data_IF_868802417433
#
_entry.id   IF_868802417433
#
_cell.length_a   1.000
_cell.length_b   1.000
_cell.length_c   1.000
_cell.angle_alpha   90.00
_cell.angle_beta   90.00
_cell.angle_gamma   90.00
#
_symmetry.space_group_name_H-M   'P 1'
#
loop_
_entity.id
_entity.type
_entity.pdbx_description
1 polymer ?
#
# COMPACT_ATOMS: atom_id res chain seq x y z
N UNK A 1 2.38 -41.48 -21.12
CA UNK A 1 2.06 -40.21 -20.66
C UNK A 1 1.53 -39.21 -21.34
N UNK A 2 0.55 -37.70 -20.56
CA UNK A 2 -0.37 -37.14 -21.49
C UNK A 2 0.97 -36.01 -21.78
N UNK A 3 0.56 -35.74 -22.98
CA UNK A 3 1.23 -35.08 -24.02
C UNK A 3 0.95 -33.53 -23.36
N UNK A 4 -0.44 -32.93 -23.34
CA UNK A 4 -0.60 -31.91 -22.76
C UNK A 4 -0.91 -31.90 -20.68
N UNK A 5 0.22 -31.26 -20.41
CA UNK A 5 -0.08 -31.39 -19.00
C UNK A 5 0.00 -29.96 -18.50
N UNK A 6 0.22 -30.14 -17.16
CA UNK A 6 0.10 -28.87 -16.04
C UNK A 6 1.95 -28.95 -15.83
N UNK A 7 2.51 -27.83 -15.58
CA UNK A 7 3.75 -26.78 -15.32
C UNK A 7 3.38 -26.34 -14.51
N UNK A 8 3.62 -26.06 -13.08
CA UNK A 8 3.36 -25.44 -11.46
C UNK A 8 5.02 -25.82 -10.76
N UNK A 9 5.29 -24.82 -10.00
CA UNK A 9 6.64 -24.90 -9.02
C UNK A 9 6.49 -26.39 -9.10
N UNK A 10 5.60 -26.89 -8.04
CA UNK A 10 6.07 -28.41 -7.89
C UNK A 10 6.39 -29.04 -9.14
N UNK A 11 5.93 -29.16 -10.07
CA UNK A 11 5.88 -30.33 -11.05
C UNK A 11 7.68 -30.10 -11.70
N UNK A 12 7.57 -28.68 -11.52
CA UNK A 12 8.70 -28.24 -12.45
C UNK A 12 10.23 -28.70 -11.33
N UNK A 13 10.24 -28.74 -9.88
CA UNK A 13 11.11 -28.45 -8.95
C UNK A 13 11.67 -30.17 -9.13
N UNK A 14 10.08 -30.58 -8.97
CA UNK A 14 10.03 -32.47 -8.67
C UNK A 14 10.90 -32.64 -9.92
N UNK A 15 10.68 -32.41 -11.22
CA UNK A 15 12.02 -32.98 -12.38
C UNK A 15 13.04 -32.31 -12.33
N UNK A 16 13.49 -31.07 -11.92
CA UNK A 16 14.63 -30.78 -11.99
C UNK A 16 15.31 -31.88 -11.05
N UNK A 17 15.03 -32.34 -9.50
CA UNK A 17 15.52 -32.63 -9.09
C UNK A 17 16.16 -34.51 -9.41
N UNK A 18 14.48 -34.81 -10.41
CA UNK A 18 15.03 -36.14 -10.71
C UNK A 18 16.23 -36.15 -12.16
N UNK A 19 16.74 -34.80 -12.33
CA UNK A 19 17.79 -34.56 -13.73
C UNK A 19 19.08 -35.19 -13.34
N UNK A 20 19.47 -36.18 -14.27
CA UNK A 20 21.17 -36.76 -14.14
C UNK A 20 21.95 -36.44 -15.07
N UNK A 21 21.31 -36.25 -16.08
CA UNK A 21 22.95 -35.55 -17.37
C UNK A 21 22.68 -34.27 -17.78
N UNK A 22 21.31 -33.48 -18.07
CA UNK A 22 21.11 -32.42 -18.75
C UNK A 22 20.05 -31.57 -17.93
N UNK A 23 20.12 -30.12 -17.33
CA UNK A 23 19.20 -29.43 -17.10
C UNK A 23 19.63 -28.07 -18.24
N UNK A 24 18.39 -27.97 -18.97
CA UNK A 24 18.00 -26.56 -19.60
C UNK A 24 17.06 -25.64 -18.73
N UNK A 25 17.06 -24.48 -18.20
CA UNK A 25 15.66 -23.67 -17.74
C UNK A 25 15.90 -22.53 -18.13
N UNK A 26 14.81 -22.44 -19.09
CA UNK A 26 14.30 -21.19 -20.35
C UNK A 26 13.07 -20.83 -19.52
N UNK A 27 13.09 -19.39 -19.19
CA UNK A 27 11.48 -19.17 -18.08
C UNK A 27 11.89 -17.23 -18.16
N UNK A 28 10.77 -16.65 -18.52
CA UNK A 28 10.80 -15.37 -18.05
C UNK A 28 11.31 -15.04 -16.52
N UNK A 29 10.91 -15.55 -15.32
CA UNK A 29 11.55 -15.42 -14.36
C UNK A 29 11.88 -16.67 -13.38
N UNK A 30 12.29 -16.35 -12.47
CA UNK A 30 12.61 -17.59 -11.58
C UNK A 30 12.08 -17.12 -9.76
N UNK A 31 12.08 -18.56 -9.41
CA UNK A 31 11.46 -18.02 -7.78
C UNK A 31 12.84 -19.13 -7.04
N UNK A 32 12.93 -18.43 -5.47
CA UNK A 32 13.88 -19.14 -4.88
C UNK A 32 13.15 -20.78 -4.43
N UNK A 33 12.14 -21.20 -4.55
CA UNK A 33 12.04 -22.84 -4.92
C UNK A 33 12.95 -23.36 -5.83
N UNK A 34 12.70 -22.75 -7.18
CA UNK A 34 13.30 -23.67 -8.54
C UNK A 34 14.85 -22.81 -8.35
N UNK A 35 15.26 -22.11 -8.05
CA UNK A 35 16.85 -22.23 -7.64
C UNK A 35 17.71 -22.86 -6.55
N UNK A 36 16.87 -23.64 -6.06
CA UNK A 36 17.11 -24.22 -4.78
C UNK A 36 16.81 -25.56 -5.74
N UNK A 37 15.77 -26.05 -6.08
CA UNK A 37 16.10 -27.33 -6.63
C UNK A 37 17.33 -27.69 -7.74
N UNK A 38 17.80 -26.21 -8.29
CA UNK A 38 18.76 -26.12 -9.19
C UNK A 38 20.21 -26.25 -8.45
N UNK A 39 20.06 -26.02 -7.71
CA UNK A 39 21.19 -25.66 -6.66
C UNK A 39 21.37 -27.03 -5.67
N UNK A 40 20.38 -27.65 -5.46
CA UNK A 40 20.60 -29.02 -4.75
C UNK A 40 21.28 -30.21 -6.11
N UNK A 41 20.61 -29.90 -7.32
CA UNK A 41 21.28 -31.04 -8.11
C UNK A 41 22.48 -30.98 -8.58
N UNK A 42 23.15 -29.11 -8.50
CA UNK A 42 24.19 -28.97 -8.66
C UNK A 42 25.19 -29.53 -7.90
N UNK A 43 24.97 -29.86 -6.35
CA UNK A 43 25.58 -30.28 -5.67
C UNK A 43 26.00 -31.86 -5.31
N UNK A 44 25.39 -32.95 -6.23
CA UNK A 44 25.90 -33.89 -6.71
C UNK A 44 26.89 -34.33 -6.92
N UNK A 45 27.81 -35.51 -6.54
CA UNK A 45 28.99 -36.43 -6.87
C UNK A 45 29.30 -36.09 -8.26
N UNK A 46 27.72 -36.00 -9.14
CA UNK A 46 28.23 -35.99 -10.79
C UNK A 46 26.50 -34.79 -11.10
N UNK A 47 27.39 -33.64 -10.77
CA UNK A 47 26.07 -32.60 -11.18
C UNK A 47 26.04 -32.49 -12.83
N UNK A 48 24.56 -32.84 -13.36
CA UNK A 48 24.19 -32.69 -14.54
C UNK A 48 25.08 -31.34 -15.24
N UNK A 49 24.95 -31.14 -17.22
CA UNK A 49 25.03 -30.29 -17.49
C UNK A 49 24.06 -29.29 -17.25
N UNK A 50 24.28 -27.75 -16.88
CA UNK A 50 23.08 -27.24 -16.41
C UNK A 50 23.45 -25.84 -17.14
N UNK A 51 21.83 -25.39 -17.91
CA UNK A 51 22.06 -23.60 -18.63
C UNK A 51 20.94 -23.24 -18.05
N UNK A 52 20.77 -21.89 -17.59
CA UNK A 52 19.64 -21.04 -17.04
C UNK A 52 19.83 -20.05 -18.16
N UNK A 53 18.54 -19.59 -18.85
CA UNK A 53 18.79 -18.55 -19.23
C UNK A 53 17.04 -17.87 -19.03
N UNK A 54 17.46 -16.54 -18.43
CA UNK A 54 16.33 -15.56 -17.59
C UNK A 54 15.61 -14.16 -18.34
N UNK A 55 14.93 -14.03 -18.16
CA UNK A 55 14.34 -12.66 -18.58
C UNK A 55 14.34 -11.86 -17.29
N UNK A 56 15.87 -11.11 -16.57
CA UNK A 56 15.79 -10.14 -15.60
C UNK A 56 15.34 -8.62 -15.58
N UNK A 57 14.56 -8.22 -16.44
CA UNK A 57 13.51 -7.28 -16.39
C UNK A 57 12.54 -7.18 -15.23
N UNK A 58 12.83 -6.34 -14.37
CA UNK A 58 12.47 -5.69 -13.29
C UNK A 58 10.44 -6.04 -13.49
N UNK A 59 9.86 -5.93 -14.55
CA UNK A 59 8.38 -5.64 -15.16
C UNK A 59 8.51 -7.53 -14.92
N UNK A 60 9.19 -8.31 -15.41
CA UNK A 60 8.72 -9.54 -15.04
C UNK A 60 8.50 -10.22 -14.07
N UNK A 61 9.26 -9.85 -12.63
CA UNK A 61 9.29 -9.69 -11.39
C UNK A 61 7.57 -9.47 -11.12
N UNK A 62 7.20 -7.82 -11.54
CA UNK A 62 6.16 -7.51 -11.26
C UNK A 62 5.15 -7.61 -12.02
N UNK A 63 5.06 -8.57 -12.92
CA UNK A 63 3.88 -9.70 -13.40
C UNK A 63 3.43 -10.72 -12.77
N UNK A 64 4.51 -10.70 -11.65
CA UNK A 64 4.36 -12.30 -11.11
C UNK A 64 5.24 -13.59 -11.52
N UNK A 65 6.27 -13.27 -12.91
CA UNK A 65 6.66 -14.80 -13.42
C UNK A 65 7.63 -14.67 -12.30
N UNK A 66 8.38 -14.22 -11.47
CA UNK A 66 9.53 -14.37 -10.65
C UNK A 66 9.44 -13.60 -9.49
N UNK A 67 10.16 -14.20 -8.65
CA UNK A 67 10.45 -13.14 -7.77
C UNK A 67 11.74 -12.57 -7.07
N UNK A 68 11.53 -11.37 -5.87
CA UNK A 68 13.08 -11.03 -5.68
C UNK A 68 14.07 -11.78 -5.22
N UNK A 69 13.61 -12.76 -4.24
CA UNK A 69 14.19 -13.79 -3.55
C UNK A 69 14.71 -14.72 -4.56
N UNK A 70 13.70 -15.11 -5.29
CA UNK A 70 14.30 -16.19 -6.68
C UNK A 70 15.87 -15.50 -7.41
N UNK A 71 15.20 -14.12 -7.35
CA UNK A 71 16.53 -13.45 -8.22
C UNK A 71 17.84 -13.16 -6.91
N UNK A 72 17.66 -13.06 -6.33
CA UNK A 72 18.93 -12.86 -5.10
C UNK A 72 19.70 -14.28 -4.83
N UNK A 73 18.70 -15.65 -4.55
CA UNK A 73 19.42 -16.83 -4.66
C UNK A 73 20.16 -17.17 -5.98
N UNK A 74 19.02 -16.54 -7.30
CA UNK A 74 20.24 -17.40 -8.40
C UNK A 74 21.65 -16.46 -9.10
N UNK A 75 21.79 -15.11 -8.14
CA UNK A 75 22.69 -14.16 -8.10
C UNK A 75 23.58 -15.05 -7.29
N UNK A 76 23.57 -15.66 -6.23
CA UNK A 76 23.70 -15.96 -5.10
C UNK A 76 24.64 -17.35 -5.18
N UNK A 77 23.68 -18.27 -6.35
CA UNK A 77 23.78 -19.60 -6.43
C UNK A 77 24.77 -19.25 -7.71
N UNK A 78 24.95 -18.69 -8.64
CA UNK A 78 25.85 -18.07 -10.22
C UNK A 78 27.30 -17.64 -9.19
N UNK A 79 27.45 -16.73 -8.31
CA UNK A 79 28.65 -16.26 -7.63
C UNK A 79 28.87 -17.70 -7.02
N UNK A 80 28.65 -18.57 -6.05
CA UNK A 80 29.26 -19.69 -5.16
C UNK A 80 29.77 -20.57 -6.58
N UNK A 81 28.85 -20.94 -7.21
CA UNK A 81 28.99 -22.25 -7.90
C UNK A 81 29.62 -21.86 -9.56
N UNK A 82 29.73 -20.92 -10.20
CA UNK A 82 30.32 -20.51 -11.18
C UNK A 82 29.60 -20.77 -12.41
N UNK A 83 27.54 -21.04 -11.92
CA UNK A 83 27.45 -21.31 -12.69
C UNK A 83 26.94 -20.01 -13.79
N UNK A 84 26.95 -20.34 -14.89
CA UNK A 84 26.49 -18.61 -16.31
C UNK A 84 25.30 -18.74 -15.93
N UNK A 85 24.64 -17.05 -15.70
CA UNK A 85 22.95 -17.30 -16.05
C UNK A 85 23.27 -16.44 -17.33
N UNK A 86 22.35 -16.79 -18.64
CA UNK A 86 22.35 -16.11 -19.55
C UNK A 86 21.09 -14.98 -19.37
N UNK A 87 21.10 -13.86 -19.80
CA UNK A 87 20.33 -12.73 -20.33
C UNK A 87 19.52 -13.10 -21.56
N UNK A 88 18.24 -13.05 -21.85
CA UNK A 88 17.76 -13.10 -22.64
C UNK A 88 16.23 -12.01 -22.79
N UNK A 89 16.15 -10.90 -23.04
CA UNK A 89 14.82 -9.71 -22.76
C UNK A 89 13.62 -10.61 -24.04
N UNK A 90 12.91 -10.24 -23.21
CA UNK A 90 10.83 -10.71 -24.14
C UNK A 90 10.83 -12.19 -23.82
N UNK A 91 11.35 -12.79 -22.57
CA UNK A 91 10.61 -14.58 -22.94
C UNK A 91 9.74 -14.51 -22.94
N UNK A 92 8.75 -15.13 -23.25
CA UNK A 92 7.17 -14.75 -22.85
C UNK A 92 6.90 -16.73 -22.61
N UNK A 93 7.58 -17.81 -22.79
CA UNK A 93 7.94 -18.96 -22.86
C UNK A 93 8.52 -19.32 -22.33
N UNK A 94 7.98 -20.41 -20.95
CA UNK A 94 8.73 -21.20 -19.95
C UNK A 94 9.45 -22.67 -20.93
N UNK A 95 10.68 -22.71 -20.80
CA UNK A 95 11.22 -24.47 -20.98
C UNK A 95 11.97 -24.87 -20.51
N UNK A 96 11.93 -26.03 -19.88
CA UNK A 96 12.44 -26.82 -18.95
C UNK A 96 12.86 -28.18 -20.30
N UNK A 97 14.16 -28.37 -19.88
CA UNK A 97 14.69 -29.95 -20.76
C UNK A 97 15.30 -30.39 -19.55
N UNK A 98 14.65 -31.38 -19.07
CA UNK A 98 15.70 -32.85 -17.89
C UNK A 98 15.43 -33.85 -18.92
N UNK A 99 17.18 -34.19 -19.56
CA UNK A 99 17.41 -35.24 -19.63
C UNK A 99 17.13 -35.45 -21.01
N UNK A 100 16.61 -36.16 -21.44
CA UNK A 100 15.86 -36.34 -22.69
C UNK A 100 14.20 -35.66 -23.02
N UNK A 101 13.75 -34.93 -22.09
CA UNK A 101 12.60 -34.80 -21.86
C UNK A 101 12.58 -32.87 -21.98
N UNK A 102 11.50 -32.60 -22.92
CA UNK A 102 11.39 -31.54 -22.79
C UNK A 102 10.15 -31.00 -22.25
N UNK A 103 9.78 -29.80 -21.69
CA UNK A 103 7.97 -29.03 -21.30
C UNK A 103 8.40 -28.10 -21.35
N UNK A 104 7.55 -27.57 -22.50
CA UNK A 104 7.30 -25.93 -23.30
C UNK A 104 5.97 -25.96 -22.57
N UNK A 105 5.88 -24.68 -21.31
CA UNK A 105 5.22 -24.45 -21.04
C UNK A 105 4.57 -22.82 -21.01
N UNK A 106 3.52 -22.15 -21.17
CA UNK A 106 3.14 -20.45 -20.37
C UNK A 106 3.34 -20.81 -18.85
N UNK A 107 4.04 -19.88 -18.85
CA UNK A 107 4.63 -19.11 -16.89
C UNK A 107 3.37 -18.42 -17.06
N UNK A 108 2.81 -18.51 -15.53
CA UNK A 108 1.94 -17.87 -15.03
C UNK A 108 2.28 -16.42 -14.56
N UNK A 109 1.56 -15.27 -14.92
CA UNK A 109 1.46 -14.02 -14.57
C UNK A 109 0.39 -13.55 -12.97
N UNK A 110 1.11 -14.36 -12.25
CA UNK A 110 0.20 -14.37 -10.66
C UNK A 110 0.11 -12.77 -10.35
N UNK A 111 0.10 -11.60 -10.94
CA UNK A 111 -0.21 -10.23 -11.00
C UNK A 111 -1.51 -10.74 -11.37
N UNK A 112 -2.30 -11.39 -12.44
CA UNK A 112 -3.77 -11.14 -13.13
C UNK A 112 -4.57 -12.71 -12.84
N UNK A 113 -3.84 -13.72 -12.70
CA UNK A 113 -3.67 -15.01 -12.74
C UNK A 113 -4.19 -15.64 -11.42
N UNK A 114 -4.90 -16.56 -11.42
CA UNK A 114 -3.91 -17.93 -10.08
C UNK A 114 -3.09 -18.93 -10.46
N UNK A 115 -2.02 -19.10 -9.99
CA UNK A 115 -1.52 -20.49 -10.08
C UNK A 115 -2.16 -21.13 -10.90
N UNK A 116 -1.11 -22.35 -11.98
CA UNK A 116 -1.86 -23.27 -12.69
C UNK A 116 -2.33 -24.90 -11.32
N UNK A 117 -2.91 -24.81 -10.68
CA UNK A 117 -2.75 -25.88 -10.03
C UNK A 117 -4.03 -27.17 -10.26
N UNK A 118 -4.68 -26.64 -11.42
CA UNK A 118 -5.80 -27.85 -11.88
C UNK A 118 -5.92 -28.63 -13.22
N UNK A 119 -5.33 -30.11 -12.88
CA UNK A 119 -5.23 -30.75 -13.75
C UNK A 119 -6.09 -31.01 -15.46
N UNK A 120 -7.09 -29.91 -14.94
CA UNK A 120 -8.08 -30.05 -16.46
C UNK A 120 -7.98 -28.74 -16.82
N UNK A 121 -6.86 -28.18 -17.02
CA UNK A 121 -6.40 -26.54 -17.50
C UNK A 121 -5.14 -26.89 -17.78
N UNK A 122 -4.26 -27.89 -19.12
CA UNK A 122 -3.12 -27.88 -18.96
C UNK A 122 -2.57 -26.61 -19.87
N UNK A 123 -1.48 -25.75 -18.94
CA UNK A 123 -0.43 -24.81 -19.71
C UNK A 123 0.51 -25.63 -20.37
N UNK A 124 1.09 -26.33 -20.69
CA UNK A 124 2.60 -27.21 -21.10
C UNK A 124 1.86 -28.43 -21.91
N UNK A 125 3.34 -28.50 -22.72
CA UNK A 125 3.68 -29.51 -23.92
C UNK A 125 4.09 -30.44 -23.32
N UNK A 126 4.28 -31.56 -23.27
CA UNK A 126 5.55 -32.46 -22.91
C UNK A 126 6.09 -33.72 -23.60
N UNK A 127 7.07 -33.32 -23.97
CA UNK A 127 7.65 -34.63 -25.11
C UNK A 127 8.59 -35.26 -24.65
N UNK A 128 8.94 -36.27 -25.26
CA UNK A 128 10.40 -36.95 -25.18
C UNK A 128 11.23 -36.96 -26.61
N UNK A 129 12.06 -37.78 -26.44
CA UNK A 129 13.25 -37.39 -27.94
C UNK A 129 12.66 -38.35 -28.70
N UNK A 130 11.15 -38.87 -29.35
CA UNK A 130 10.69 -40.03 -29.87
C UNK A 130 10.15 -38.29 -31.16
N UNK A 131 9.28 -39.07 -31.99
CA UNK A 131 8.72 -38.34 -32.56
C UNK A 131 7.45 -37.14 -32.09
N UNK A 132 7.79 -35.83 -31.92
CA UNK A 132 7.14 -34.56 -31.03
C UNK A 132 5.74 -34.41 -32.05
N UNK A 133 6.20 -34.27 -33.26
CA UNK A 133 4.49 -34.25 -34.10
C UNK A 133 3.56 -35.10 -34.17
N UNK A 134 4.09 -36.29 -34.29
CA UNK A 134 3.37 -37.33 -34.42
C UNK A 134 2.61 -37.57 -32.81
N UNK A 135 3.04 -37.07 -31.66
CA UNK A 135 2.38 -37.23 -30.69
C UNK A 135 1.50 -36.48 -30.19
N UNK A 136 2.12 -34.85 -30.92
CA UNK A 136 1.03 -33.71 -30.42
C UNK A 136 -0.25 -34.36 -31.73
N UNK A 137 0.24 -34.69 -32.61
CA UNK A 137 -0.97 -34.93 -33.70
C UNK A 137 -1.94 -35.77 -33.20
N UNK A 138 -1.55 -36.95 -32.36
CA UNK A 138 -2.55 -38.02 -31.89
C UNK A 138 -3.14 -37.65 -30.31
N UNK A 139 -2.55 -35.95 -29.80
CA UNK A 139 -2.93 -35.62 -28.93
C UNK A 139 -4.47 -35.12 -28.87
N UNK A 140 -4.17 -34.08 -30.33
CA UNK A 140 -5.20 -33.57 -30.52
C UNK A 140 -6.03 -34.34 -31.38
N UNK A 141 -6.15 -35.30 -31.90
CA UNK A 141 -6.69 -36.42 -32.80
C UNK A 141 -6.85 -36.15 -34.14
N UNK A 142 -5.64 -35.26 -34.66
CA UNK A 142 -5.70 -34.55 -35.89
C UNK A 142 -4.94 -35.35 -36.75
N UNK A 143 -4.65 -36.77 -36.05
CA UNK A 143 -3.56 -37.64 -37.35
C UNK A 143 -4.48 -38.25 -38.61
N UNK A 144 -5.34 -38.11 -38.66
CA UNK A 144 -5.77 -38.07 -40.23
C UNK A 144 -6.80 -39.24 -40.04
N UNK A 145 -7.19 -40.27 -39.00
CA UNK A 145 -7.34 -41.33 -38.13
C UNK A 145 -9.33 -41.07 -38.06
N UNK A 146 -9.37 -40.01 -38.35
CA UNK A 146 -11.39 -40.02 -37.68
C UNK A 146 -12.39 -40.91 -39.04
N UNK A 147 -12.80 -40.96 -37.62
CA UNK A 147 -14.38 -42.04 -38.36
C UNK A 147 -15.26 -40.86 -39.35
N UNK A 148 -15.49 -41.66 -40.40
CA UNK A 148 -16.14 -40.29 -41.37
C UNK A 148 -17.92 -40.56 -40.46
N UNK A 149 -17.98 -39.29 -40.43
CA UNK A 149 -19.43 -39.25 -39.68
C UNK A 149 -19.15 -38.92 -37.83
N UNK A 150 -18.13 -38.36 -37.59
CA UNK A 150 -17.79 -37.95 -35.96
C UNK A 150 -17.13 -36.39 -36.04
N UNK A 151 -18.25 -35.54 -35.58
CA UNK A 151 -18.28 -34.06 -35.95
C UNK A 151 -16.53 -33.81 -34.88
N UNK A 152 -16.30 -34.13 -33.81
CA UNK A 152 -15.59 -34.49 -32.67
C UNK A 152 -14.66 -36.04 -32.34
N UNK A 153 -13.53 -35.63 -32.44
CA UNK A 153 -12.88 -36.29 -32.25
C UNK A 153 -12.48 -36.81 -30.69
N UNK A 154 -13.12 -38.64 -30.18
CA UNK A 154 -13.42 -39.01 -29.23
C UNK A 154 -11.93 -39.05 -27.86
N UNK A 155 -10.90 -39.32 -29.00
CA UNK A 155 -9.81 -39.83 -28.18
C UNK A 155 -9.13 -38.55 -28.30
N UNK A 156 -9.25 -37.45 -28.71
CA UNK A 156 -8.49 -36.55 -28.02
C UNK A 156 -8.17 -35.83 -26.45
N UNK A 157 -6.64 -35.64 -25.90
CA UNK A 157 -6.50 -35.16 -24.81
C UNK A 157 -7.27 -33.82 -24.59
N UNK A 158 -6.98 -32.83 -25.77
CA UNK A 158 -7.50 -31.74 -25.35
C UNK A 158 -8.24 -31.03 -26.63
N UNK A 159 -9.23 -30.09 -26.44
CA UNK A 159 -10.28 -30.14 -27.78
C UNK A 159 -11.36 -30.85 -27.91
N UNK A 160 -11.85 -31.93 -26.70
CA UNK A 160 -12.72 -32.80 -26.77
C UNK A 160 -14.46 -32.42 -27.46
N UNK A 161 -14.36 -31.09 -26.64
CA UNK A 161 -16.03 -30.35 -26.93
C UNK A 161 -15.63 -29.53 -28.16
N UNK A 162 -17.31 -29.41 -28.17
CA UNK A 162 -17.42 -28.42 -29.54
C UNK A 162 -17.87 -26.84 -29.03
N UNK A 163 -17.58 -26.13 -29.56
CA UNK A 163 -17.76 -24.58 -29.48
C UNK A 163 -18.76 -24.36 -30.43
N UNK A 164 -20.04 -24.36 -29.48
CA UNK A 164 -21.34 -24.37 -30.61
C UNK A 164 -21.66 -22.91 -30.48
N UNK A 165 -22.63 -22.81 -31.47
CA UNK A 165 -22.78 -21.27 -32.36
C UNK A 165 -23.00 -20.38 -30.69
N UNK A 166 -24.51 -21.01 -29.87
CA UNK A 166 -24.42 -20.67 -28.81
C UNK A 166 -23.65 -20.38 -27.67
N UNK A 167 -22.71 -21.25 -27.26
CA UNK A 167 -21.42 -21.06 -26.59
C UNK A 167 -21.09 -19.57 -26.92
N UNK A 168 -20.43 -19.37 -28.06
CA UNK A 168 -20.22 -18.23 -28.94
C UNK A 168 -20.80 -16.78 -28.62
N UNK A 169 -22.33 -17.17 -28.94
CA UNK A 169 -23.29 -16.17 -28.66
C UNK A 169 -23.40 -15.29 -27.21
N UNK A 170 -22.90 -16.76 -26.12
CA UNK A 170 -23.21 -16.18 -25.36
C UNK A 170 -22.04 -15.37 -24.58
N UNK A 171 -21.00 -16.18 -25.10
CA UNK A 171 -19.71 -15.69 -24.67
C UNK A 171 -19.24 -13.58 -25.35
N UNK A 172 -19.76 -13.28 -26.51
CA UNK A 172 -20.50 -12.12 -27.74
C UNK A 172 -21.21 -11.45 -26.58
N UNK A 173 -22.21 -11.80 -26.36
CA UNK A 173 -23.18 -10.94 -25.37
C UNK A 173 -22.62 -10.42 -23.82
N UNK A 174 -21.92 -11.26 -23.43
CA UNK A 174 -21.03 -11.07 -22.54
C UNK A 174 -19.87 -9.93 -22.48
N UNK A 175 -19.29 -10.33 -23.61
CA UNK A 175 -18.15 -9.29 -24.02
C UNK A 175 -18.96 -7.98 -24.72
N UNK A 176 -20.36 -7.88 -25.14
CA UNK A 176 -21.40 -6.70 -25.25
C UNK A 176 -21.62 -6.05 -23.97
N UNK A 177 -21.72 -6.82 -23.07
CA UNK A 177 -22.07 -6.17 -21.53
C UNK A 177 -21.31 -5.88 -20.85
N UNK A 178 -19.90 -6.49 -20.74
CA UNK A 178 -18.70 -6.15 -19.92
C UNK A 178 -17.00 -6.19 -21.13
N UNK A 179 -17.29 -5.03 -21.73
CA UNK A 179 -16.13 -5.20 -23.00
C UNK A 179 -14.98 -4.81 -22.43
N UNK A 180 -13.90 -5.41 -23.40
CA UNK A 180 -12.66 -5.57 -22.31
C UNK A 180 -11.86 -3.88 -21.96
N UNK A 181 -11.32 -4.04 -21.09
CA UNK A 181 -10.58 -2.38 -21.10
C UNK A 181 -9.42 -2.94 -22.23
N UNK A 182 -8.93 -1.41 -22.97
CA UNK A 182 -8.10 -1.14 -23.77
C UNK A 182 -6.94 -1.67 -23.20
N UNK A 183 -6.12 -2.45 -24.25
CA UNK A 183 -4.57 -2.89 -23.14
C UNK A 183 -3.77 -1.96 -22.94
N UNK A 184 -3.69 -0.44 -24.01
CA UNK A 184 -2.93 0.53 -23.64
C UNK A 184 -2.99 0.73 -22.51
N UNK A 185 -4.45 0.98 -21.86
CA UNK A 185 -5.10 1.96 -20.83
C UNK A 185 -4.61 1.09 -19.37
N UNK A 186 -4.91 -0.51 -19.67
CA UNK A 186 -4.44 -1.17 -18.39
C UNK A 186 -2.57 -1.22 -17.94
N UNK A 187 -1.87 -0.86 -19.22
CA UNK A 187 -0.91 -1.28 -19.50
C UNK A 187 0.17 0.27 -18.43
N UNK A 188 -0.65 1.73 -19.05
CA UNK A 188 -0.19 2.82 -18.71
C UNK A 188 -1.20 3.33 -17.18
N UNK A 189 -2.06 2.75 -16.62
CA UNK A 189 -2.30 2.87 -15.38
C UNK A 189 -1.78 1.72 -14.22
N UNK A 190 -0.57 1.03 -15.15
CA UNK A 190 -0.11 0.31 -13.88
C UNK A 190 1.49 0.88 -14.08
N UNK A 191 2.03 1.35 -15.19
CA UNK A 191 3.42 2.24 -15.05
C UNK A 191 2.92 3.36 -13.84
N UNK A 192 2.05 4.12 -13.97
CA UNK A 192 1.64 4.88 -13.21
C UNK A 192 1.80 5.02 -11.90
N UNK A 193 1.02 3.68 -11.67
CA UNK A 193 0.95 3.22 -9.95
C UNK A 193 2.17 2.78 -9.74
N UNK A 194 2.85 1.94 -10.69
CA UNK A 194 4.63 1.71 -9.97
C UNK A 194 5.31 2.79 -9.51
N UNK A 195 5.21 4.19 -10.13
CA UNK A 195 6.05 5.15 -9.84
C UNK A 195 5.39 6.44 -8.63
N UNK A 196 3.99 6.43 -8.76
CA UNK A 196 3.39 7.54 -8.51
C UNK A 196 2.36 6.98 -7.36
N UNK A 197 1.33 7.36 -6.22
CA UNK A 197 0.43 7.55 -5.48
C UNK A 197 -0.07 8.65 -5.02
N UNK A 198 -1.19 9.01 -4.76
CA UNK A 198 -2.20 9.75 -4.33
C UNK A 198 -2.23 9.92 -2.92
N UNK A 199 -1.95 10.81 -1.91
CA UNK A 199 -1.62 10.83 -0.42
C UNK A 199 -2.48 12.28 -0.06
N UNK A 200 -3.55 11.82 0.77
CA UNK A 200 -4.48 12.25 1.63
C UNK A 200 -3.59 12.19 3.19
N UNK A 201 -3.15 13.71 3.33
CA UNK A 201 -2.28 13.92 5.16
C UNK A 201 -3.29 14.78 4.84
N UNK A 202 -3.05 14.47 6.66
CA UNK A 202 -4.30 15.54 7.29
C UNK A 202 -3.89 15.58 9.06
N UNK A 203 -4.38 16.40 9.54
CA UNK A 203 -4.05 16.80 11.09
C UNK A 203 -4.93 17.65 11.55
N UNK A 204 -5.91 16.40 12.53
CA UNK A 204 -7.14 17.48 12.75
C UNK A 204 -7.38 17.59 14.58
N UNK A 205 -8.03 18.08 15.31
CA UNK A 205 -8.33 17.77 16.87
C UNK A 205 -7.05 18.99 17.85
N UNK A 206 -5.94 18.82 17.29
CA UNK A 206 -4.54 19.64 18.17
C UNK A 206 -4.75 21.09 18.19
N UNK A 207 -5.74 22.13 17.53
CA UNK A 207 -5.66 23.24 18.38
C UNK A 207 -6.94 23.13 19.70
N UNK A 208 -5.93 23.46 20.88
CA UNK A 208 -6.93 24.19 21.58
C UNK A 208 -7.50 25.36 22.02
N UNK A 209 -6.51 26.32 21.35
CA UNK A 209 -7.32 27.93 21.13
C UNK A 209 -8.67 27.96 20.48
N UNK A 210 -9.08 27.28 19.59
CA UNK A 210 -10.33 27.14 19.32
C UNK A 210 -11.47 26.64 19.57
N UNK A 211 -11.27 26.57 21.26
CA UNK A 211 -12.31 25.41 21.82
C UNK A 211 -12.89 25.98 22.90
N UNK A 212 -13.88 26.19 23.17
CA UNK A 212 -14.84 27.03 24.34
C UNK A 212 -15.82 26.09 25.06
N UNK A 213 -15.38 26.19 26.44
CA UNK A 213 -16.17 25.72 27.37
C UNK A 213 -17.66 26.73 27.68
N UNK A 214 -18.72 25.70 27.72
CA UNK A 214 -20.14 26.63 27.86
C UNK A 214 -20.69 26.45 29.11
N UNK A 215 -20.53 27.57 30.17
CA UNK A 215 -21.23 27.62 31.32
C UNK A 215 -22.40 27.48 31.54
N UNK A 216 -23.07 26.62 32.36
CA UNK A 216 -25.32 26.40 32.47
C UNK A 216 -25.46 27.95 33.24
N UNK A 217 -26.50 28.71 32.35
CA UNK A 217 -26.66 30.42 32.83
C UNK A 217 -27.39 30.64 33.82
N UNK A 218 -28.01 29.66 34.49
CA UNK A 218 -28.61 29.69 35.75
C UNK A 218 -27.48 29.17 37.08
N UNK A 219 -26.33 29.50 36.56
CA UNK A 219 -25.33 29.47 37.51
C UNK A 219 -24.88 30.77 37.78
N UNK A 220 -24.89 32.04 36.72
CA UNK A 220 -24.33 33.14 36.78
C UNK A 220 -25.62 34.21 37.39
N UNK A 221 -26.23 33.65 38.61
CA UNK A 221 -26.95 34.01 39.82
C UNK A 221 -26.50 34.92 40.24
N UNK A 222 -26.29 36.27 40.52
CA UNK A 222 -26.00 37.28 41.54
C UNK A 222 -24.11 37.41 41.59
N UNK A 223 -23.73 37.09 40.39
CA UNK A 223 -22.73 37.79 39.66
C UNK A 223 -22.43 38.93 39.19
N UNK A 224 -21.33 39.30 39.18
CA UNK A 224 -21.71 41.11 38.76
C UNK A 224 -21.68 40.94 37.29
N UNK A 225 -22.11 42.12 36.39
CA UNK A 225 -22.58 41.93 34.54
C UNK A 225 -21.02 42.04 34.10
N UNK A 226 -20.27 42.61 34.45
CA UNK A 226 -19.00 41.84 33.84
C UNK A 226 -18.63 40.44 33.92
N UNK A 227 -18.40 40.03 34.68
CA UNK A 227 -18.24 38.97 34.90
C UNK A 227 -19.14 37.70 33.93
N UNK A 228 -20.34 38.23 34.61
CA UNK A 228 -21.85 37.31 33.57
C UNK A 228 -21.42 37.38 32.31
N UNK A 229 -21.05 38.72 31.95
CA UNK A 229 -21.38 38.89 30.28
C UNK A 229 -19.74 37.60 30.26
N UNK A 230 -18.49 37.80 30.89
CA UNK A 230 -17.61 36.70 29.76
C UNK A 230 -17.59 35.63 30.32
N UNK A 231 -18.41 35.12 31.33
CA UNK A 231 -18.64 33.16 31.75
C UNK A 231 -20.01 32.97 30.60
N UNK A 232 -20.35 34.08 30.37
CA UNK A 232 -21.92 33.67 29.11
C UNK A 232 -21.64 33.86 27.69
N UNK A 233 -20.63 34.04 27.53
CA UNK A 233 -19.74 34.10 26.02
C UNK A 233 -19.22 33.39 25.39
N UNK A 234 -18.01 32.57 26.65
CA UNK A 234 -17.17 31.63 26.66
C UNK A 234 -16.39 31.49 27.49
N UNK A 235 -16.05 30.71 28.31
CA UNK A 235 -14.79 30.66 29.06
C UNK A 235 -13.50 30.06 28.31
N UNK A 236 -12.27 30.41 27.92
CA UNK A 236 -11.09 29.83 27.56
C UNK A 236 -10.22 29.45 28.66
N UNK A 237 -10.27 27.91 28.81
CA UNK A 237 -9.70 27.68 30.04
C UNK A 237 -7.94 28.11 29.86
N UNK A 238 -7.51 28.55 28.93
CA UNK A 238 -6.63 29.27 28.69
C UNK A 238 -6.57 30.95 28.25
N UNK A 239 -7.33 31.74 29.46
CA UNK A 239 -7.44 33.30 28.78
C UNK A 239 -5.91 33.71 28.91
N UNK A 240 -5.22 34.32 27.63
CA UNK A 240 -4.57 35.30 27.72
C UNK A 240 -3.02 34.75 26.79
N UNK A 241 -2.55 33.42 26.87
CA UNK A 241 -1.45 33.11 26.87
C UNK A 241 -0.91 32.29 25.63
N UNK A 242 0.20 32.70 25.01
CA UNK A 242 0.46 31.63 23.83
C UNK A 242 0.17 29.96 23.70
N UNK A 243 0.24 29.64 22.80
CA UNK A 243 -0.21 28.40 22.42
C UNK A 243 0.65 27.53 23.37
N UNK A 244 -0.19 26.46 24.44
CA UNK A 244 0.18 25.71 24.75
C UNK A 244 1.63 25.34 25.07
N UNK A 245 2.71 25.22 25.50
CA UNK A 245 4.26 24.87 25.01
C UNK A 245 4.60 23.89 26.22
N UNK A 246 4.82 22.55 25.76
CA UNK A 246 5.09 21.59 26.54
C UNK A 246 6.23 20.86 26.36
N UNK A 247 7.03 19.89 27.30
CA UNK A 247 7.94 19.42 26.74
C UNK A 247 7.90 17.98 26.73
N UNK A 248 8.66 17.44 25.23
CA UNK A 248 8.44 16.50 24.64
C UNK A 248 9.68 15.50 24.37
N UNK A 249 9.67 13.97 24.31
CA UNK A 249 10.79 13.56 24.30
C UNK A 249 11.03 13.32 22.81
N UNK A 250 12.23 14.20 22.42
CA UNK A 250 12.72 14.13 20.86
C UNK A 250 13.29 13.25 20.30
N UNK A 251 13.11 12.84 19.03
CA UNK A 251 13.72 11.71 18.19
C UNK A 251 14.03 12.29 17.24
N UNK A 252 15.25 11.60 16.44
CA UNK A 252 15.10 11.90 14.98
C UNK A 252 14.31 11.34 14.20
N UNK A 253 14.13 12.92 12.96
CA UNK A 253 12.91 12.45 11.80
C UNK A 253 12.96 11.72 10.85
N UNK A 254 14.40 11.44 10.56
CA UNK A 254 14.33 9.71 9.57
C UNK A 254 14.37 8.62 10.01
N UNK A 255 14.63 8.27 11.32
CA UNK A 255 14.70 7.12 11.90
C UNK A 255 14.03 6.07 13.19
N UNK A 256 12.87 7.69 13.69
CA UNK A 256 12.30 7.61 14.85
C UNK A 256 13.24 7.07 15.92
N UNK A 257 14.44 7.22 16.02
CA UNK A 257 15.56 6.61 17.21
C UNK A 257 15.30 8.02 18.15
N UNK A 258 14.75 7.86 19.50
CA UNK A 258 15.35 8.83 21.02
C UNK A 258 16.43 9.89 20.62
N UNK A 259 16.77 10.53 20.33
CA UNK A 259 17.71 11.47 20.81
C UNK A 259 18.28 10.99 21.85
N UNK A 260 19.47 11.01 22.25
CA UNK A 260 20.36 11.02 23.65
C UNK A 260 21.29 12.14 23.94
N UNK A 261 21.36 12.79 25.23
CA UNK A 261 22.56 13.90 25.34
C UNK A 261 24.07 13.29 25.66
N UNK A 262 24.30 13.70 25.84
CA UNK A 262 26.24 13.15 26.13
C UNK A 262 26.41 12.54 27.79
N UNK A 263 24.91 12.56 28.39
CA UNK A 263 25.56 11.74 30.01
C UNK A 263 23.77 10.53 29.59
N UNK A 264 23.53 10.42 28.33
CA UNK A 264 22.49 9.34 28.31
C UNK A 264 21.47 9.34 28.72
N UNK A 265 21.09 10.86 29.01
CA UNK A 265 19.71 11.01 28.89
C UNK A 265 18.65 11.45 27.17
N UNK A 266 17.44 10.97 27.80
CA UNK A 266 16.21 11.34 26.49
C UNK A 266 16.52 13.16 26.48
N UNK A 267 16.83 13.45 25.05
CA UNK A 267 16.49 14.82 24.76
C UNK A 267 15.01 15.14 25.02
N UNK A 268 14.80 16.45 26.01
CA UNK A 268 13.62 16.79 25.81
C UNK A 268 13.50 18.38 24.95
N UNK A 269 12.59 18.41 23.91
CA UNK A 269 12.37 19.87 22.75
C UNK A 269 11.07 20.30 23.26
N UNK A 270 10.96 21.75 23.11
CA UNK A 270 9.51 22.79 23.58
C UNK A 270 8.70 21.88 22.69
N UNK A 271 7.55 21.87 22.42
CA UNK A 271 6.77 21.40 21.68
C UNK A 271 5.32 22.08 21.53
N UNK A 272 4.62 22.84 20.62
CA UNK A 272 3.35 24.08 20.62
C UNK A 272 2.80 23.35 19.54
N UNK A 273 1.04 23.99 19.33
CA UNK A 273 0.30 23.83 18.20
C UNK A 273 0.98 23.95 17.20
N UNK A 274 2.45 25.72 17.04
CA UNK A 274 2.65 25.95 15.83
C UNK A 274 3.79 24.99 15.75
N UNK A 275 4.08 23.80 16.39
CA UNK A 275 5.37 22.89 15.91
C UNK A 275 5.16 22.12 15.11
N UNK A 276 3.34 21.60 15.46
CA UNK A 276 2.64 20.66 14.76
C UNK A 276 2.43 21.09 13.52
N UNK A 277 1.87 21.85 13.67
CA UNK A 277 1.68 22.76 11.86
C UNK A 277 2.83 23.01 10.98
N UNK A 278 4.15 23.48 11.50
CA UNK A 278 5.40 23.76 10.87
C UNK A 278 5.84 22.25 10.31
N UNK A 279 5.73 21.72 11.32
CA UNK A 279 6.23 20.01 10.62
C UNK A 279 5.11 19.43 9.47
N UNK A 280 4.33 19.57 10.16
CA UNK A 280 2.90 19.32 8.81
C UNK A 280 3.55 19.76 7.57
N UNK A 281 3.92 21.30 7.68
CA UNK A 281 4.12 21.71 6.11
C UNK A 281 5.21 20.91 5.87
N UNK A 282 6.09 20.91 6.58
CA UNK A 282 8.10 20.30 6.32
C UNK A 282 7.33 19.37 5.65
N UNK A 283 6.72 17.89 5.64
CA UNK A 283 6.38 16.81 5.64
C UNK A 283 5.89 16.94 4.05
N UNK A 284 4.87 17.97 4.33
CA UNK A 284 3.77 18.43 2.63
C UNK A 284 5.16 19.03 1.92
N UNK A 285 5.81 19.72 2.02
CA UNK A 285 6.97 20.43 1.44
C UNK A 285 8.32 19.16 0.99
N UNK A 286 8.59 18.77 1.49
CA UNK A 286 9.64 17.38 1.47
C UNK A 286 8.80 16.33 0.31
N UNK A 287 7.78 15.63 0.39
CA UNK A 287 7.49 14.52 -0.09
C UNK A 287 6.56 14.88 -0.79
N UNK A 288 4.84 15.67 -0.78
CA UNK A 288 4.25 15.60 -1.14
C UNK A 288 4.24 17.02 -2.17
N UNK A 289 4.04 16.39 -3.70
CA UNK A 289 3.67 17.60 -4.55
C UNK A 289 2.33 17.86 -5.21
N UNK A 290 1.64 18.67 -4.91
CA UNK A 290 0.37 19.09 -5.24
C UNK A 290 0.23 19.24 -6.94
N UNK A 291 -0.60 18.61 -7.27
CA UNK A 291 -1.18 18.37 -8.98
C UNK A 291 -2.73 19.44 -8.81
N UNK A 292 -2.53 20.71 -9.41
CA UNK A 292 -3.67 21.89 -9.51
C UNK A 292 -4.96 20.79 -9.50
N UNK A 293 -5.56 20.89 -9.23
CA UNK A 293 -7.27 19.91 -9.69
C UNK A 293 -7.08 19.00 -9.39
N UNK A 294 -6.12 17.80 -9.05
CA UNK A 294 -5.86 16.01 -8.95
C UNK A 294 -5.29 15.97 -7.82
N UNK A 295 -5.10 16.88 -7.14
CA UNK A 295 -4.79 16.36 -5.47
C UNK A 295 -3.10 16.47 -5.08
N UNK A 296 -2.78 15.48 -4.46
CA UNK A 296 -1.36 15.77 -4.01
C UNK A 296 -0.39 14.20 -4.12
N UNK A 297 0.40 14.40 -4.96
CA UNK A 297 1.35 13.08 -5.35
C UNK A 297 2.24 12.80 -4.50
N UNK A 298 3.20 11.43 -4.68
CA UNK A 298 4.17 11.03 -3.37
C UNK A 298 4.81 10.04 -4.58
N UNK A 299 6.22 10.28 -5.21
CA UNK A 299 7.36 9.06 -5.56
C UNK A 299 7.15 7.82 -4.52
N UNK A 300 6.73 6.41 -5.01
CA UNK A 300 6.79 5.09 -4.59
C UNK A 300 8.02 4.90 -3.92
N UNK A 301 9.16 5.82 -4.61
CA UNK A 301 10.26 5.61 -4.47
C UNK A 301 10.56 6.25 -2.89
N UNK A 302 10.04 7.51 -2.81
CA UNK A 302 10.31 7.93 -1.63
C UNK A 302 9.23 7.79 -0.22
N UNK A 303 8.57 6.90 -1.08
CA UNK A 303 7.13 6.17 0.17
C UNK A 303 7.89 5.55 1.56
N UNK A 304 8.90 4.96 1.58
CA UNK A 304 9.50 4.27 2.56
C UNK A 304 9.92 5.41 4.05
N UNK A 305 10.03 6.31 3.21
CA UNK A 305 11.22 7.63 4.07
C UNK A 305 10.21 8.64 4.60
N UNK A 306 8.73 8.65 3.36
CA UNK A 306 7.67 9.53 4.17
C UNK A 306 7.28 8.68 5.16
N UNK A 307 6.69 7.39 4.67
CA UNK A 307 6.05 6.79 6.15
C UNK A 307 6.44 6.53 7.44
N UNK A 308 8.48 6.27 7.76
CA UNK A 308 9.15 7.14 8.49
C UNK A 308 9.11 8.13 9.14
N UNK A 309 8.50 9.42 8.44
CA UNK A 309 8.95 10.87 8.61
C UNK A 309 7.12 10.99 9.34
N UNK A 310 6.50 10.39 8.99
CA UNK A 310 4.78 10.30 9.38
C UNK A 310 4.58 9.77 10.76
N UNK A 311 5.28 8.36 11.08
CA UNK A 311 5.27 7.70 12.16
C UNK A 311 6.19 8.79 13.24
N UNK A 312 7.27 8.94 12.98
CA UNK A 312 8.00 10.18 13.79
C UNK A 312 6.90 11.07 14.57
N UNK A 313 6.02 12.04 13.47
CA UNK A 313 5.47 12.84 13.86
C UNK A 313 4.17 12.45 14.40
N UNK A 314 3.64 11.35 14.09
CA UNK A 314 2.13 10.43 15.17
C UNK A 314 2.97 10.64 16.45
N UNK A 315 4.00 10.11 16.49
CA UNK A 315 4.69 9.67 17.88
C UNK A 315 4.71 11.17 18.34
N UNK A 316 5.17 12.01 18.27
CA UNK A 316 5.19 13.44 18.67
C UNK A 316 3.56 14.32 19.05
N UNK A 317 2.67 14.64 17.94
CA UNK A 317 1.57 14.04 18.50
C UNK A 317 0.98 13.54 19.82
N UNK A 318 1.06 12.06 19.83
CA UNK A 318 0.57 11.56 20.70
C UNK A 318 1.07 11.80 22.29
N UNK A 319 2.92 11.91 22.07
CA UNK A 319 3.35 12.90 23.29
C UNK A 319 2.89 13.86 23.40
N UNK A 320 2.55 15.23 22.89
CA UNK A 320 1.81 16.62 23.06
C UNK A 320 0.51 15.91 23.49
N UNK A 321 0.15 14.91 23.00
CA UNK A 321 -1.06 14.92 23.03
C UNK A 321 -1.44 14.53 25.39
N UNK A 322 -0.67 13.65 25.25
CA UNK A 322 -0.40 13.13 26.73
C UNK A 322 -0.03 14.33 27.81
N UNK A 323 0.83 15.10 27.33
CA UNK A 323 1.78 16.04 28.45
C UNK A 323 0.52 17.18 28.11
N UNK A 324 -0.14 17.55 27.44
CA UNK A 324 -1.70 18.56 27.14
C UNK A 324 -2.67 18.23 28.19
N UNK A 325 -3.09 16.57 27.99
CA UNK A 325 -4.22 16.78 28.78
C UNK A 325 -3.61 16.57 30.33
N UNK A 326 -2.63 16.26 30.65
CA UNK A 326 -1.98 16.23 32.39
C UNK A 326 -1.85 17.87 32.53
N UNK A 327 -1.53 18.61 32.13
CA UNK A 327 -1.87 20.09 31.82
C UNK A 327 -2.69 20.93 31.89
N UNK A 328 -3.63 20.44 31.37
CA UNK A 328 -4.87 20.51 31.01
C UNK A 328 -6.16 19.95 32.07
N UNK A 329 -5.54 19.01 32.69
CA UNK A 329 -6.12 18.44 34.20
C UNK A 329 -6.33 19.57 35.10
N UNK A 330 -5.12 19.60 35.26
CA UNK A 330 -4.38 20.79 36.32
C UNK A 330 -5.09 22.36 36.36
N UNK A 331 -5.28 22.42 35.32
CA UNK A 331 -5.78 23.99 35.14
C UNK A 331 -7.47 23.96 34.56
N UNK A 332 -7.74 22.79 34.76
CA UNK A 332 -9.39 22.64 34.81
C UNK A 332 -9.70 22.39 36.33
N UNK A 333 -9.07 21.64 37.12
CA UNK A 333 -9.13 21.48 38.54
C UNK A 333 -8.75 23.20 39.19
N UNK A 334 -7.90 23.73 38.88
CA UNK A 334 -7.87 25.31 39.62
C UNK A 334 -8.60 25.94 38.78
N UNK A 335 -9.54 26.08 37.56
CA UNK A 335 -10.47 26.95 37.54
C UNK A 335 -11.95 26.46 37.65
N UNK A 336 -11.89 25.15 37.83
CA UNK A 336 -13.09 24.52 38.54
C UNK A 336 -13.46 25.58 39.81
N UNK A 337 -11.99 25.00 40.92
CA UNK A 337 -12.07 25.87 42.47
C UNK A 337 -12.02 27.19 42.01
N UNK A 338 -11.64 27.91 41.36
CA UNK A 338 -12.02 29.54 41.16
C UNK A 338 -13.18 29.82 41.06
N UNK A 339 -13.70 29.21 40.01
CA UNK A 339 -15.25 29.29 39.54
C UNK A 339 -16.19 29.22 40.55
N UNK A 340 -15.88 27.91 41.41
CA UNK A 340 -17.34 27.43 42.48
C UNK A 340 -17.16 28.51 43.63
N UNK A 341 -15.78 29.14 43.72
CA UNK A 341 -15.34 29.96 44.64
C UNK A 341 -16.53 31.39 44.23
N UNK A 342 -16.61 31.71 43.22
CA UNK A 342 -16.52 33.04 42.48
C UNK A 342 -18.66 33.30 42.25
N UNK A 343 -18.80 31.80 42.28
CA UNK A 343 -20.46 31.50 42.08
C UNK A 343 -20.45 31.32 43.31
N UNK A 344 -20.36 30.24 44.48
CA UNK A 344 -20.57 30.18 45.86
C UNK A 344 -21.78 30.89 46.29
N UNK A 345 -21.33 32.29 46.54
CA UNK A 345 -22.22 32.73 47.30
C UNK A 345 -23.85 33.37 46.61
N UNK A 346 -23.56 33.62 45.22
CA UNK A 346 -24.56 33.84 44.63
C UNK A 346 -25.74 32.79 44.40
N UNK A 347 -25.12 31.24 44.27
CA UNK A 347 -25.79 29.75 44.31
C UNK A 347 -26.60 30.00 45.59
N UNK A 348 -25.83 30.07 46.66
CA UNK A 348 -26.28 30.22 48.18
C UNK A 348 -27.63 30.58 48.36
N UNK A 349 -27.42 32.24 47.57
CA UNK A 349 -28.67 32.89 48.07
C UNK A 349 -29.87 32.32 46.70
N UNK A 350 -29.69 31.81 46.04
CA UNK A 350 -30.56 31.56 44.58
C UNK A 350 -30.36 30.56 44.43
N UNK A 351 -30.67 28.73 44.89
CA UNK A 351 -30.36 27.60 44.47
C UNK A 351 -30.52 27.12 43.28
N UNK A 352 -30.23 26.75 42.41
CA UNK A 352 -30.73 26.36 41.04
C UNK A 352 -31.42 25.09 41.80
N UNK A 353 -32.68 24.86 41.55
CA UNK A 353 -33.29 23.08 42.06
C UNK A 353 -32.89 21.99 41.69
N UNK A 354 -31.89 21.67 40.76
CA UNK A 354 -31.14 20.65 40.33
C UNK A 354 -29.97 20.32 40.99
N UNK A 355 -29.48 21.31 41.60
CA UNK A 355 -27.92 20.91 42.41
C UNK A 355 -28.95 20.12 43.95
N UNK A 356 -29.96 20.30 44.01
CA UNK A 356 -30.60 20.22 45.37
C UNK A 356 -31.33 18.79 45.37
N UNK A 357 -31.30 17.93 43.93
CA UNK A 357 -32.12 17.03 43.55
C UNK A 357 -31.05 15.78 44.62
N UNK A 358 -29.92 15.86 44.70
CA UNK A 358 -29.37 14.41 44.96
C UNK A 358 -28.53 14.91 46.10
N UNK A 359 -29.19 16.12 47.37
CA UNK A 359 -28.45 16.49 48.65
C UNK A 359 -29.09 15.26 49.63
N UNK A 360 -28.30 14.98 50.07
CA UNK A 360 -28.91 14.09 51.32
C UNK A 360 -29.66 14.79 52.71
N UNK A 361 -29.11 16.18 52.99
CA UNK A 361 -29.86 16.95 54.11
C UNK A 361 -31.29 17.50 53.33
N UNK A 362 -32.32 17.71 54.15
CA UNK A 362 -33.31 18.56 54.07
C UNK A 362 -32.73 20.50 54.38
N UNK A 363 -31.82 20.31 55.02
CA UNK A 363 -31.37 21.67 55.13
C UNK A 363 -29.42 21.76 54.58
N UNK A 364 -29.71 22.02 53.53
CA UNK A 364 -28.44 21.99 52.55
C UNK A 364 -26.73 22.85 53.35
N UNK A 365 -25.68 22.62 53.69
CA UNK A 365 -25.14 23.65 54.29
C UNK A 365 -24.39 24.05 52.92
N UNK A 366 -23.36 24.91 53.50
CA UNK A 366 -22.44 25.43 52.25
C UNK A 366 -21.42 24.22 51.49
N UNK A 367 -21.10 23.62 52.25
CA UNK A 367 -20.22 22.17 52.30
C UNK A 367 -21.29 21.34 50.68
N UNK A 368 -22.60 21.29 51.38
CA UNK A 368 -22.97 20.86 50.41
C UNK A 368 -23.25 21.45 48.59
N UNK A 369 -23.48 22.57 48.64
CA UNK A 369 -23.62 23.59 47.65
C UNK A 369 -22.48 23.30 46.58
N UNK A 370 -21.36 23.60 47.53
CA UNK A 370 -20.28 23.59 47.05
C UNK A 370 -19.99 22.34 46.38
N UNK A 371 -19.83 21.40 47.15
CA UNK A 371 -19.85 19.63 46.05
C UNK A 371 -20.76 19.47 45.22
N UNK A 372 -22.04 20.05 45.15
CA UNK A 372 -23.12 19.94 44.25
C UNK A 372 -22.70 20.71 42.39
N UNK A 373 -21.83 22.39 43.15
CA UNK A 373 -21.34 23.18 42.33
C UNK A 373 -20.25 22.53 41.80
N UNK A 374 -18.86 22.17 42.50
CA UNK A 374 -18.19 21.43 42.10
C UNK A 374 -17.98 19.87 41.31
N UNK A 375 -18.97 19.49 41.28
CA UNK A 375 -19.89 18.30 40.58
C UNK A 375 -19.87 18.44 39.25
N UNK A 376 -20.94 19.26 39.34
CA UNK A 376 -21.45 20.07 38.01
C UNK A 376 -20.79 21.02 36.97
N UNK A 377 -19.94 21.67 37.61
CA UNK A 377 -18.68 22.46 36.87
C UNK A 377 -17.66 21.48 36.40
N UNK A 378 -17.34 20.35 37.06
CA UNK A 378 -16.06 19.20 36.64
C UNK A 378 -16.80 18.39 35.70
N UNK A 379 -18.15 18.30 35.87
CA UNK A 379 -18.87 17.61 34.47
C UNK A 379 -19.02 18.50 33.59
N UNK A 380 -18.73 19.88 33.69
CA UNK A 380 -19.38 21.01 31.93
C UNK A 380 -18.28 21.16 31.81
N UNK A 381 -16.70 20.81 32.00
CA UNK A 381 -15.45 21.04 31.87
C UNK A 381 -14.30 19.27 31.77
N UNK A 382 -15.63 18.41 32.22
CA UNK A 382 -14.88 16.73 32.18
C UNK A 382 -15.64 16.75 30.48
N UNK A 383 -14.82 17.45 29.41
CA UNK A 383 -15.56 16.89 28.11
C UNK A 383 -15.08 15.53 27.61
N UNK A 384 -13.84 14.85 28.37
CA UNK A 384 -13.16 13.97 28.31
C UNK A 384 -12.07 14.04 27.04
N UNK A 385 -12.57 12.65 26.04
CA UNK A 385 -11.32 12.54 24.89
C UNK A 385 -11.94 13.59 23.95
N UNK A 386 -13.15 14.20 23.86
CA UNK A 386 -13.96 14.52 22.82
C UNK A 386 -13.12 16.56 22.80
N UNK A 387 -12.61 16.57 24.08
CA UNK A 387 -12.22 18.30 24.26
C UNK A 387 -10.98 18.20 23.48
N UNK A 388 -9.63 17.27 23.95
CA UNK A 388 -8.28 17.11 22.85
C UNK A 388 -8.13 15.95 22.31
N UNK A 389 -8.39 15.30 21.00
CA UNK A 389 -7.52 14.36 20.34
C UNK A 389 -7.01 14.87 19.17
N UNK A 390 -5.73 14.83 19.20
CA UNK A 390 -4.89 15.31 18.07
C UNK A 390 -5.21 13.73 17.10
N UNK A 391 -5.43 13.92 15.65
CA UNK A 391 -5.88 13.04 15.07
C UNK A 391 -4.69 13.30 13.90
N UNK A 392 -3.56 12.04 13.52
CA UNK A 392 -3.08 12.49 12.03
C UNK A 392 -3.83 11.44 10.89
N UNK A 393 -4.31 11.34 9.98
CA UNK A 393 -4.81 10.57 9.04
C UNK A 393 -3.76 10.92 7.84
N UNK A 394 -3.63 9.37 6.83
CA UNK A 394 -3.04 9.30 6.05
C UNK A 394 -3.98 8.11 5.07
N UNK A 395 -4.05 8.61 3.97
CA UNK A 395 -4.75 7.86 3.12
C UNK A 395 -3.87 7.53 1.58
N UNK A 396 -4.17 6.46 0.99
CA UNK A 396 -3.46 6.57 -0.29
C UNK A 396 -4.33 5.49 -1.26
N UNK A 397 -4.12 6.47 -2.38
CA UNK A 397 -5.18 6.07 -3.69
C UNK A 397 -4.33 5.97 -4.95
N UNK A 398 -4.28 4.80 -5.62
CA UNK A 398 -4.05 5.03 -6.68
C UNK A 398 -4.49 5.67 -7.64
N UNK A 399 -3.97 6.23 -9.16
CA UNK A 399 -4.11 6.85 -9.95
C UNK A 399 -5.58 5.95 -10.83
N UNK A 400 -5.85 6.45 -11.61
CA UNK A 400 -7.28 5.91 -12.27
C UNK A 400 -7.10 6.24 -13.81
N UNK A 401 -8.00 5.68 -14.91
CA UNK A 401 -7.35 5.95 -16.00
C UNK A 401 -7.86 6.96 -16.39
N UNK A 402 -9.22 7.60 -15.47
CA UNK A 402 -9.82 8.74 -16.21
C UNK A 402 -8.94 10.17 -15.78
N UNK A 403 -8.04 9.57 -15.03
CA UNK A 403 -6.90 10.92 -14.52
C UNK A 403 -5.60 10.78 -15.92
N UNK A 404 -5.29 9.35 -15.65
CA UNK A 404 -3.76 9.45 -16.53
C UNK A 404 -4.22 9.73 -17.83
N UNK A 405 -5.38 9.84 -18.43
CA UNK A 405 -5.57 10.11 -19.63
C UNK A 405 -6.22 11.89 -20.03
N UNK A 406 -6.59 12.64 -18.71
CA UNK A 406 -6.70 13.63 -18.90
C UNK A 406 -5.19 14.15 -19.57
N UNK A 407 -5.21 15.18 -20.55
CA UNK A 407 -4.26 15.91 -20.86
C UNK A 407 -3.41 17.16 -20.51
N UNK A 408 -4.38 17.79 -19.80
CA UNK A 408 -4.38 18.74 -18.57
C UNK A 408 -3.41 18.28 -17.23
N UNK A 409 -3.74 16.98 -16.90
CA UNK A 409 -3.48 16.39 -15.75
C UNK A 409 -1.86 15.84 -16.32
N UNK A 410 -1.59 15.13 -17.75
CA UNK A 410 -0.06 14.59 -17.80
C UNK A 410 0.74 15.51 -18.25
N UNK A 411 -0.08 17.29 -18.53
CA UNK A 411 0.84 18.04 -18.55
C UNK A 411 1.45 18.28 -17.49
N UNK A 412 0.47 18.60 -16.27
CA UNK A 412 1.24 19.24 -15.11
C UNK A 412 1.96 18.09 -14.51
N UNK A 413 1.24 16.77 -14.76
CA UNK A 413 2.08 16.01 -14.13
C UNK A 413 3.51 15.70 -14.82
N UNK A 414 3.99 15.93 -15.80
CA UNK A 414 5.33 16.34 -16.42
C UNK A 414 6.02 17.65 -16.27
N UNK A 415 5.59 18.39 -15.90
CA UNK A 415 6.07 19.71 -15.08
C UNK A 415 6.65 19.73 -13.86
N UNK A 416 5.89 18.77 -12.93
CA UNK A 416 6.04 18.26 -11.62
C UNK A 416 7.19 17.45 -11.44
N UNK A 417 7.29 16.59 -12.32
CA UNK A 417 8.19 15.10 -12.02
C UNK A 417 8.81 15.11 -13.11
N UNK A 418 9.90 15.96 -13.75
CA UNK A 418 10.49 15.90 -14.97
C UNK A 418 11.54 15.10 -15.17
N UNK A 419 11.68 13.71 -14.10
CA UNK A 419 12.49 12.58 -14.53
C UNK A 419 11.49 11.73 -14.70
N UNK A 420 10.04 11.71 -14.81
CA UNK A 420 8.93 10.76 -15.55
C UNK A 420 9.15 10.91 -17.02
N UNK A 421 9.97 11.79 -17.86
CA UNK A 421 10.36 12.08 -19.28
C UNK A 421 11.13 11.39 -19.34
N UNK A 422 12.36 11.58 -18.50
CA UNK A 422 13.97 11.29 -19.12
C UNK A 422 13.91 9.90 -18.77
N UNK A 423 13.37 8.73 -18.15
CA UNK A 423 13.92 7.63 -18.30
C UNK A 423 13.01 7.13 -18.83
N UNK A 424 12.14 7.63 -19.87
CA UNK A 424 11.53 6.63 -21.30
C UNK A 424 9.93 6.40 -20.84
N UNK A 425 9.77 6.64 -19.60
CA UNK A 425 8.45 5.87 -18.56
C UNK A 425 7.27 6.20 -19.97
N UNK A 426 7.10 6.94 -21.20
CA UNK A 426 6.16 7.24 -21.97
C UNK A 426 6.65 6.21 -23.11
N UNK A 427 7.75 5.72 -23.38
CA UNK A 427 7.55 5.01 -24.31
C UNK A 427 7.62 3.27 -23.93
N UNK A 428 6.91 2.79 -24.72
CA UNK A 428 6.62 1.50 -25.07
C UNK A 428 7.22 0.64 -23.62
N UNK A 429 7.24 0.68 -22.61
CA UNK A 429 7.70 -0.48 -21.42
C UNK A 429 6.99 -1.91 -22.01
N UNK A 430 6.95 -2.29 -22.91
CA UNK A 430 6.50 -3.92 -22.89
C UNK A 430 7.23 -4.31 -22.59
N UNK A 431 7.17 -5.65 -22.09
CA UNK A 431 8.16 -6.30 -21.58
C UNK A 431 8.91 -7.20 -22.83
N UNK A 432 8.45 -7.12 -23.90
CA UNK A 432 8.87 -7.04 -24.99
C UNK A 432 8.94 -6.40 -26.31
N UNK A 433 9.70 -5.02 -26.10
CA UNK A 433 9.21 -4.29 -27.40
C UNK A 433 9.94 -4.75 -28.82
N UNK A 434 8.83 -4.55 -29.05
CA UNK A 434 8.77 -4.84 -30.53
C UNK A 434 9.83 -4.57 -31.55
N UNK A 435 10.65 -5.36 -31.51
CA UNK A 435 11.87 -4.46 -32.32
C UNK A 435 11.62 -4.11 -33.99
N UNK A 436 11.39 -2.71 -33.92
CA UNK A 436 11.23 -1.45 -35.03
C UNK A 436 12.48 -2.35 -36.15
N UNK A 437 12.56 -3.03 -36.94
CA UNK A 437 13.35 -3.20 -37.99
C UNK A 437 13.85 -2.25 -38.21
N UNK A 438 15.23 -1.17 -38.47
CA UNK A 438 15.57 -0.10 -38.73
C UNK A 438 15.29 -0.49 -40.78
N UNK A 439 14.76 0.59 -40.46
CA UNK A 439 14.47 0.47 -42.30
C UNK A 439 15.77 0.77 -42.79
N UNK A 440 16.48 -0.18 -43.69
CA UNK A 440 17.61 0.09 -44.26
C UNK A 440 17.27 1.49 -45.39
N UNK A 441 18.14 2.49 -44.85
CA UNK A 441 18.48 3.84 -45.76
C UNK A 441 19.08 3.50 -47.05
N UNK A 442 18.27 3.11 -48.01
CA UNK A 442 18.62 2.50 -49.18
C UNK A 442 19.48 4.43 -49.58
N UNK A 443 20.56 4.50 -49.11
CA UNK A 443 21.35 5.50 -50.14
C UNK A 443 21.09 5.46 -51.30
N UNK A 444 20.80 6.49 -52.35
CA UNK A 444 20.97 6.84 -53.62
C UNK A 444 22.40 6.35 -54.16
N UNK A 445 22.68 5.50 -55.34
CA UNK A 445 23.97 5.65 -55.71
C UNK A 445 24.18 6.83 -56.78
N UNK A 446 25.88 6.88 -56.79
CA UNK A 446 25.95 8.37 -57.05
C UNK A 446 26.05 7.49 -58.94
#
# INVERSE_FOLDING_TARGET
MSTFTVVNEDTLAAAINECKDRLVYIAPGVTEWIVDAIGFVMKRDRPPAITVIIDADPEVCRLGYGTVDGLEALQSLATEQMLPIRYQPGLRVGVLVVDDQISVYSPTPLLIEAGADRSDQPNAITLDAGNPLDRVLKACAADGAGSPGSLLPSEAEVGAAAATPELLKASLKDLERLPPKPFDVARTERVYNTKLQYVDFEVTGYKLTSRRVQIPTDLLVGTDKTLEARLRNSFSLLEGKESLVVLIEDSDPNTGNKLIDGKGRIVLTPYSEQAIEDERKQIYTDFLTPIPGHGQLISKVRRKAFDTRVEWFKSRVAAYTVAVKQQLDAAVAESVRELTQALLPGVMQRPPARLLKYSMSFDPKESDYRAALEAELSQAFNLGDRFFQPVVKVIFKDLTYETITDPKFVAQLNKSFPGLAQHGFFEEHDSAPELRSTEIVKKPAR
#
